data_IF_674704322511
#
_entry.id   IF_674704322511
#
_cell.length_a   1.000
_cell.length_b   1.000
_cell.length_c   1.000
_cell.angle_alpha   90.00
_cell.angle_beta   90.00
_cell.angle_gamma   90.00
#
_symmetry.space_group_name_H-M   'P 1'
#
loop_
_entity.id
_entity.type
_entity.pdbx_description
1 polymer ?
#
# COMPACT_ATOMS: atom_id res chain seq x y z
N UNK A 1 32.33 89.44 17.30
CA UNK A 1 33.08 88.12 18.02
C UNK A 1 31.79 87.23 17.99
N UNK A 2 32.86 86.07 17.21
CA UNK A 2 33.59 84.83 16.86
C UNK A 2 32.45 83.63 18.05
N UNK A 3 32.41 82.59 17.52
CA UNK A 3 32.37 81.38 17.17
C UNK A 3 33.21 80.52 18.19
N UNK A 4 32.86 79.09 18.63
CA UNK A 4 33.35 78.19 18.69
C UNK A 4 32.58 76.88 19.09
N UNK A 5 31.66 76.28 18.28
CA UNK A 5 32.01 74.85 17.78
C UNK A 5 33.21 74.17 18.66
N UNK A 6 32.19 72.73 19.08
CA UNK A 6 33.35 71.84 19.54
C UNK A 6 32.40 70.72 19.83
N UNK A 7 32.64 69.84 18.43
CA UNK A 7 32.01 69.01 18.22
C UNK A 7 32.40 67.71 19.80
N UNK A 8 31.25 66.40 19.97
CA UNK A 8 32.14 65.75 20.88
C UNK A 8 31.43 64.23 19.97
N UNK A 9 32.56 63.07 19.52
CA UNK A 9 32.14 62.28 18.23
C UNK A 9 31.56 61.19 19.33
N UNK A 10 30.23 60.91 19.85
CA UNK A 10 30.44 59.59 20.32
C UNK A 10 29.75 58.63 18.87
N UNK A 11 30.70 57.31 19.15
CA UNK A 11 30.64 56.46 18.12
C UNK A 11 29.35 55.75 18.75
N UNK A 12 27.95 55.58 18.43
CA UNK A 12 27.45 54.53 18.84
C UNK A 12 27.59 53.25 17.43
N UNK A 13 28.11 52.01 18.01
CA UNK A 13 27.84 50.63 17.69
C UNK A 13 26.81 50.08 17.52
N UNK A 14 26.08 50.71 16.05
CA UNK A 14 24.53 49.91 16.10
C UNK A 14 25.14 48.34 15.95
N UNK A 15 25.08 47.69 16.86
CA UNK A 15 24.75 46.01 17.21
C UNK A 15 23.04 45.70 16.90
N UNK A 16 22.72 45.44 15.47
CA UNK A 16 21.69 44.30 14.90
C UNK A 16 21.75 43.34 16.28
N UNK A 17 20.62 43.45 17.46
CA UNK A 17 20.09 42.19 17.85
C UNK A 17 19.11 40.97 16.61
N UNK A 18 19.23 40.43 15.99
CA UNK A 18 18.55 39.37 15.72
C UNK A 18 18.20 38.98 16.16
N UNK A 19 16.77 38.20 15.85
CA UNK A 19 16.03 37.22 16.67
C UNK A 19 16.44 36.00 16.31
N UNK A 20 16.99 35.85 17.76
CA UNK A 20 17.38 34.63 18.52
C UNK A 20 16.40 33.25 18.27
N UNK A 21 16.09 32.93 17.29
CA UNK A 21 16.02 31.58 16.73
C UNK A 21 16.72 30.45 17.22
N UNK A 22 16.39 30.02 18.73
CA UNK A 22 17.53 29.66 19.02
C UNK A 22 16.55 28.76 20.47
N UNK A 23 15.69 29.33 20.67
CA UNK A 23 15.01 28.74 21.86
C UNK A 23 14.35 27.33 22.04
N UNK A 24 14.68 26.32 20.69
CA UNK A 24 13.91 24.69 20.22
C UNK A 24 14.90 23.94 20.76
N UNK A 25 16.22 24.25 21.31
CA UNK A 25 16.93 23.26 22.32
C UNK A 25 16.80 23.34 23.52
N UNK A 26 15.82 22.68 24.11
CA UNK A 26 15.45 22.24 25.52
C UNK A 26 16.16 20.62 25.99
N UNK A 27 17.31 21.17 26.96
CA UNK A 27 17.78 20.31 27.24
C UNK A 27 17.24 19.28 28.03
N UNK A 28 17.59 17.99 28.12
CA UNK A 28 16.79 16.85 29.13
C UNK A 28 17.19 16.86 30.26
N UNK A 29 17.01 18.22 31.15
CA UNK A 29 17.92 18.40 32.24
C UNK A 29 17.08 18.92 33.64
N UNK A 30 16.06 19.75 33.15
CA UNK A 30 15.55 20.35 34.55
C UNK A 30 14.02 20.12 34.32
N UNK A 31 13.11 19.11 34.57
CA UNK A 31 11.94 18.74 34.77
C UNK A 31 11.14 18.68 36.27
N UNK A 32 12.06 19.51 37.25
CA UNK A 32 11.48 19.76 38.36
C UNK A 32 11.04 21.22 39.05
N UNK A 33 9.97 22.03 38.14
CA UNK A 33 9.78 23.01 38.69
C UNK A 33 8.17 23.24 38.31
N UNK A 34 7.70 23.80 38.95
CA UNK A 34 6.43 24.29 38.97
C UNK A 34 5.74 25.05 37.63
N UNK A 35 5.55 24.03 36.27
CA UNK A 35 5.30 24.75 35.20
C UNK A 35 4.02 26.14 35.35
N UNK A 36 4.43 27.16 34.85
CA UNK A 36 3.99 28.72 35.00
C UNK A 36 2.55 28.24 34.15
N UNK A 37 2.70 27.37 32.93
CA UNK A 37 1.75 27.06 31.70
C UNK A 37 1.85 25.47 31.47
N UNK A 38 0.34 25.45 31.11
CA UNK A 38 0.31 24.08 30.61
C UNK A 38 -0.39 24.11 29.07
N UNK A 39 0.51 23.81 28.26
CA UNK A 39 0.10 24.01 27.02
C UNK A 39 -1.10 22.98 26.17
N UNK A 40 -0.73 21.78 26.73
CA UNK A 40 -1.57 20.43 26.03
C UNK A 40 -1.71 19.55 27.68
N UNK A 41 -2.62 18.44 27.65
CA UNK A 41 -2.72 17.58 28.71
C UNK A 41 -3.21 16.41 28.36
N UNK A 42 -2.97 15.40 28.76
CA UNK A 42 -4.12 13.79 28.18
C UNK A 42 -4.93 13.63 29.54
N UNK A 43 -6.04 13.55 29.56
CA UNK A 43 -6.92 12.83 30.30
C UNK A 43 -7.98 11.75 29.49
N UNK A 44 -7.88 10.42 30.41
CA UNK A 44 -8.43 9.34 30.19
C UNK A 44 -9.94 9.70 30.90
N UNK A 45 -11.00 9.09 30.50
CA UNK A 45 -12.20 8.46 31.22
C UNK A 45 -12.94 7.38 31.00
N UNK A 46 -13.31 6.53 32.22
CA UNK A 46 -13.85 5.15 31.71
C UNK A 46 -15.35 4.98 31.12
N UNK A 47 -15.83 6.65 31.35
CA UNK A 47 -17.36 6.60 31.07
C UNK A 47 -17.66 7.04 29.51
N UNK A 48 -17.86 7.13 28.08
CA UNK A 48 -17.86 7.65 27.01
C UNK A 48 -18.60 9.03 27.21
N UNK A 49 -19.74 8.80 28.07
CA UNK A 49 -20.94 9.88 28.28
C UNK A 49 -20.02 11.26 29.46
N UNK A 50 -19.19 10.79 30.44
CA UNK A 50 -18.73 11.90 30.94
C UNK A 50 -17.81 12.63 30.24
N UNK A 51 -17.00 11.90 29.10
CA UNK A 51 -16.00 12.50 28.49
C UNK A 51 -16.86 13.49 27.49
N UNK A 52 -17.68 13.38 27.08
CA UNK A 52 -18.62 14.28 26.33
C UNK A 52 -19.23 15.47 27.18
N UNK A 53 -19.54 15.41 28.45
CA UNK A 53 -19.74 16.50 29.36
C UNK A 53 -18.41 17.32 29.99
N UNK A 54 -17.76 16.45 30.49
CA UNK A 54 -16.01 17.45 30.16
C UNK A 54 -15.69 18.41 29.39
N UNK A 55 -15.93 17.52 27.86
CA UNK A 55 -15.43 18.30 26.74
C UNK A 55 -16.42 19.63 26.78
N UNK A 56 -17.87 19.57 26.91
CA UNK A 56 -18.53 20.69 26.56
C UNK A 56 -18.57 21.41 27.85
N UNK A 57 -18.19 21.19 29.15
CA UNK A 57 -17.91 22.11 30.12
C UNK A 57 -16.81 22.43 29.69
N UNK A 58 -15.50 22.22 29.55
CA UNK A 58 -14.40 22.94 29.42
C UNK A 58 -14.50 24.08 27.93
N UNK A 59 -15.32 23.83 27.02
CA UNK A 59 -15.46 24.19 25.60
C UNK A 59 -16.21 25.67 25.64
N UNK A 60 -17.19 25.38 26.88
CA UNK A 60 -17.90 26.38 27.53
C UNK A 60 -17.54 26.78 28.69
N UNK A 61 -16.59 27.03 28.66
CA UNK A 61 -15.79 27.91 30.40
C UNK A 61 -15.14 29.09 29.46
N UNK A 62 -15.97 30.24 29.90
CA UNK A 62 -15.81 31.57 29.29
C UNK A 62 -14.49 32.40 29.74
N UNK A 63 -14.10 32.10 31.23
CA UNK A 63 -13.48 32.66 32.16
C UNK A 63 -11.60 32.50 31.41
N UNK A 64 -11.75 31.06 30.85
CA UNK A 64 -9.99 30.67 30.10
C UNK A 64 -10.21 30.23 28.90
N UNK A 65 -9.29 30.50 27.89
CA UNK A 65 -9.67 29.92 26.45
C UNK A 65 -8.45 28.43 26.30
N UNK A 66 -10.31 27.68 26.76
CA UNK A 66 -9.66 26.41 27.11
C UNK A 66 -10.50 25.57 25.99
N UNK A 67 -9.75 24.42 25.26
CA UNK A 67 -10.18 23.76 23.87
C UNK A 67 -10.02 22.19 24.56
N UNK A 68 -11.40 21.33 24.67
CA UNK A 68 -11.17 20.07 24.18
C UNK A 68 -11.47 19.27 23.61
N UNK A 69 -10.35 18.51 22.93
CA UNK A 69 -10.75 17.61 21.85
C UNK A 69 -10.73 16.05 22.35
N UNK A 70 -11.70 15.07 21.45
CA UNK A 70 -11.33 14.01 21.63
C UNK A 70 -10.61 13.54 20.83
N UNK A 71 -8.88 13.56 20.58
CA UNK A 71 -8.24 12.81 19.76
C UNK A 71 -8.58 11.44 19.60
N UNK A 72 -8.98 10.75 20.48
CA UNK A 72 -9.44 9.10 19.78
C UNK A 72 -10.57 8.66 18.38
N UNK A 73 -11.42 9.71 19.11
CA UNK A 73 -12.69 10.08 17.75
C UNK A 73 -12.43 10.44 16.28
N UNK A 74 -11.46 11.88 16.47
CA UNK A 74 -10.75 12.51 15.24
C UNK A 74 -9.61 11.58 14.13
N UNK A 75 -9.34 10.84 15.33
CA UNK A 75 -8.25 9.67 14.17
C UNK A 75 -8.60 9.08 13.80
N UNK A 76 -9.90 8.26 14.75
CA UNK A 76 -10.93 7.43 14.15
C UNK A 76 -11.86 7.85 12.46
N UNK A 77 -12.33 8.89 12.80
CA UNK A 77 -12.03 9.54 11.71
C UNK A 77 -11.52 9.54 10.14
N UNK A 78 -10.26 10.09 10.94
CA UNK A 78 -9.16 10.37 9.50
C UNK A 78 -9.06 8.66 8.93
N UNK A 79 -8.74 7.20 9.92
CA UNK A 79 -8.53 5.94 9.62
C UNK A 79 -9.72 5.82 9.14
N UNK A 80 -11.12 6.00 9.23
CA UNK A 80 -12.51 5.94 8.40
C UNK A 80 -12.44 6.02 7.40
N UNK A 81 -11.54 7.39 6.48
CA UNK A 81 -11.59 7.81 5.47
C UNK A 81 -10.46 6.86 4.48
N UNK A 82 -9.43 6.52 5.14
CA UNK A 82 -8.41 5.66 4.67
C UNK A 82 -9.26 4.18 4.65
N UNK A 83 -10.25 3.50 5.41
CA UNK A 83 -10.50 1.91 4.98
C UNK A 83 -11.51 2.68 3.60
N UNK A 84 -12.09 3.50 3.43
CA UNK A 84 -12.76 3.58 2.17
C UNK A 84 -11.69 3.60 0.89
N UNK A 85 -10.55 3.86 0.98
CA UNK A 85 -9.67 4.43 -0.01
C UNK A 85 -8.78 2.61 0.04
N UNK A 86 -8.79 2.25 0.65
CA UNK A 86 -7.92 1.19 1.08
C UNK A 86 -9.42 -0.05 0.38
N UNK A 87 -10.53 0.07 0.95
CA UNK A 87 -11.88 -0.83 -0.11
C UNK A 87 -11.58 -0.73 -1.56
N UNK A 88 -11.84 0.90 -2.04
CA UNK A 88 -11.70 0.90 -3.35
C UNK A 88 -10.39 0.41 -3.93
N UNK A 89 -9.43 0.35 -3.67
CA UNK A 89 -8.17 -0.20 -4.04
C UNK A 89 -8.29 -1.83 -3.98
N UNK A 90 -8.79 -2.57 -3.01
CA UNK A 90 -9.13 -3.67 -3.10
C UNK A 90 -10.30 -4.58 -4.24
N UNK A 91 -11.13 -3.52 -4.53
CA UNK A 91 -12.13 -3.42 -4.95
C UNK A 91 -11.14 -3.61 -7.05
N UNK A 92 -10.27 -2.43 -7.00
CA UNK A 92 -9.55 -2.25 -8.26
C UNK A 92 -8.63 -3.66 -8.58
N UNK A 93 -8.07 -4.12 -7.24
CA UNK A 93 -7.38 -4.84 -7.07
C UNK A 93 -7.76 -6.65 -7.60
N UNK A 94 -9.32 -6.74 -7.53
CA UNK A 94 -9.78 -7.74 -7.76
C UNK A 94 -10.56 -8.08 -9.20
N UNK A 95 -10.65 -6.79 -9.57
CA UNK A 95 -11.04 -6.22 -11.03
C UNK A 95 -10.09 -6.90 -11.80
N UNK A 96 -8.78 -6.66 -11.63
CA UNK A 96 -7.34 -6.69 -12.22
C UNK A 96 -7.02 -8.15 -12.05
N UNK A 97 -7.10 -8.85 -10.79
CA UNK A 97 -7.09 -10.27 -11.11
C UNK A 97 -7.94 -11.25 -12.22
N UNK A 98 -9.07 -10.56 -11.89
CA UNK A 98 -10.84 -11.16 -12.75
C UNK A 98 -9.95 -10.86 -14.45
N UNK A 99 -9.30 -9.75 -15.11
CA UNK A 99 -9.23 -9.81 -15.96
C UNK A 99 -7.54 -10.15 -16.33
N UNK A 100 -6.63 -10.40 -15.86
CA UNK A 100 -5.74 -11.04 -15.76
C UNK A 100 -6.18 -12.69 -15.86
N UNK A 101 -6.87 -13.45 -15.34
CA UNK A 101 -7.59 -14.47 -15.24
C UNK A 101 -8.39 -15.37 -16.57
N UNK A 102 -8.48 -14.27 -16.98
CA UNK A 102 -9.56 -14.23 -18.35
C UNK A 102 -8.65 -14.33 -20.09
N UNK A 103 -8.06 -13.02 -19.69
CA UNK A 103 -6.70 -12.88 -20.74
C UNK A 103 -5.41 -14.06 -20.47
N UNK A 104 -5.61 -14.67 -19.31
CA UNK A 104 -4.50 -16.09 -19.01
C UNK A 104 -5.46 -17.00 -19.61
N UNK A 105 -6.73 -17.29 -19.78
CA UNK A 105 -7.89 -18.23 -20.09
C UNK A 105 -7.45 -18.40 -21.72
N UNK A 106 -7.96 -16.96 -22.43
CA UNK A 106 -8.03 -17.00 -23.58
C UNK A 106 -6.85 -17.11 -24.38
N UNK A 107 -5.90 -16.49 -23.92
CA UNK A 107 -4.47 -17.09 -24.33
C UNK A 107 -3.98 -18.24 -24.38
N UNK A 108 -4.47 -19.02 -23.21
CA UNK A 108 -4.36 -20.90 -23.51
C UNK A 108 -4.96 -21.21 -24.33
N UNK A 109 -6.11 -20.90 -24.62
CA UNK A 109 -7.28 -21.78 -25.37
C UNK A 109 -6.77 -21.04 -26.54
N UNK A 110 -6.69 -19.77 -27.14
CA UNK A 110 -5.71 -19.56 -28.26
C UNK A 110 -4.61 -20.76 -28.58
N UNK A 111 -3.75 -20.80 -27.57
CA UNK A 111 -2.51 -21.47 -28.22
C UNK A 111 -2.75 -23.42 -28.15
N UNK A 112 -4.17 -23.31 -27.47
CA UNK A 112 -4.33 -25.18 -27.79
C UNK A 112 -5.04 -25.03 -29.23
N UNK A 113 -5.81 -23.93 -29.80
CA UNK A 113 -6.35 -23.89 -31.25
C UNK A 113 -5.19 -23.80 -32.37
N UNK A 114 -4.11 -22.97 -31.88
CA UNK A 114 -3.00 -22.92 -32.81
C UNK A 114 -2.43 -24.99 -33.25
N UNK A 115 -2.20 -25.07 -32.09
CA UNK A 115 -1.05 -26.40 -31.91
C UNK A 115 -2.25 -27.74 -31.97
N UNK A 116 -3.81 -27.51 -32.30
CA UNK A 116 -4.79 -28.48 -32.59
C UNK A 116 -3.54 -29.79 -34.17
N UNK A 117 -3.38 -29.26 -35.03
CA UNK A 117 -2.75 -29.81 -36.00
C UNK A 117 -1.72 -30.45 -35.13
N UNK A 118 -0.62 -30.27 -34.86
CA UNK A 118 0.28 -30.50 -34.09
C UNK A 118 0.03 -31.81 -33.02
N UNK A 119 -0.93 -31.28 -32.12
CA UNK A 119 -1.59 -32.89 -31.59
C UNK A 119 -2.25 -33.84 -32.26
N UNK A 120 -2.61 -33.63 -33.51
CA UNK A 120 -3.40 -34.72 -34.11
C UNK A 120 -2.32 -35.46 -34.26
N UNK A 121 -1.28 -34.99 -34.89
CA UNK A 121 -0.05 -35.83 -35.59
C UNK A 121 0.68 -36.55 -34.59
N UNK A 122 0.63 -35.65 -33.20
CA UNK A 122 1.03 -36.60 -32.54
C UNK A 122 0.47 -37.61 -32.06
N UNK A 123 -1.04 -37.77 -31.70
CA UNK A 123 -1.64 -38.54 -31.44
C UNK A 123 -1.50 -39.96 -32.65
N UNK A 124 -1.26 -39.71 -33.62
CA UNK A 124 -1.12 -40.80 -34.63
C UNK A 124 -0.08 -41.80 -34.80
N UNK A 125 1.15 -40.69 -33.95
CA UNK A 125 1.90 -41.90 -33.40
C UNK A 125 2.08 -42.03 -32.09
N UNK A 126 0.86 -41.76 -31.72
CA UNK A 126 0.49 -42.82 -30.53
C UNK A 126 0.29 -42.00 -28.89
N UNK A 127 0.49 -40.43 -29.02
CA UNK A 127 0.62 -39.81 -27.94
C UNK A 127 -0.46 -40.10 -27.02
N UNK A 128 -0.64 -40.06 -25.80
CA UNK A 128 -1.84 -39.88 -24.72
C UNK A 128 -2.35 -39.05 -24.28
N UNK A 129 -3.53 -38.43 -24.18
CA UNK A 129 -4.12 -37.54 -24.04
C UNK A 129 -3.43 -36.79 -23.01
N UNK A 130 -3.45 -37.88 -21.91
CA UNK A 130 -2.64 -37.46 -20.17
C UNK A 130 -1.90 -36.39 -20.40
N UNK A 131 -1.05 -36.49 -21.43
CA UNK A 131 0.22 -35.96 -21.67
C UNK A 131 0.14 -34.72 -22.13
N UNK A 132 -0.70 -34.27 -23.15
CA UNK A 132 -1.46 -32.96 -23.19
C UNK A 132 -1.91 -31.85 -22.09
N UNK A 133 -3.10 -32.93 -21.02
CA UNK A 133 -3.30 -32.48 -20.09
C UNK A 133 -2.25 -31.70 -19.51
N UNK A 134 -1.36 -32.83 -19.18
CA UNK A 134 -0.03 -32.19 -18.66
C UNK A 134 1.01 -30.96 -18.86
N UNK A 135 0.83 -31.26 -19.87
CA UNK A 135 1.80 -30.08 -21.01
C UNK A 135 1.22 -28.57 -20.72
N UNK A 136 -0.43 -28.58 -20.72
CA UNK A 136 -0.99 -27.59 -20.42
C UNK A 136 -1.11 -27.09 -18.99
N UNK A 137 -1.06 -27.63 -18.26
CA UNK A 137 -1.79 -27.49 -16.73
C UNK A 137 0.05 -26.70 -16.27
N UNK A 138 1.14 -27.41 -17.00
CA UNK A 138 2.41 -27.14 -16.77
C UNK A 138 2.64 -25.60 -17.43
N UNK A 139 2.18 -25.12 -17.91
CA UNK A 139 2.68 -24.28 -19.36
C UNK A 139 1.51 -22.95 -18.49
N UNK A 140 0.47 -23.46 -17.61
CA UNK A 140 -0.50 -22.42 -17.14
C UNK A 140 0.36 -22.35 -15.22
N UNK A 141 0.91 -23.11 -14.83
CA UNK A 141 2.06 -23.09 -14.16
C UNK A 141 3.06 -22.18 -13.91
N UNK A 142 3.74 -22.29 -15.29
CA UNK A 142 5.02 -21.51 -15.34
C UNK A 142 4.53 -20.11 -15.59
N UNK A 143 3.71 -19.77 -16.58
CA UNK A 143 2.76 -18.12 -16.45
C UNK A 143 2.64 -17.93 -15.41
N UNK A 144 1.99 -18.65 -14.82
CA UNK A 144 1.58 -17.76 -13.03
C UNK A 144 2.73 -17.71 -12.28
N UNK A 145 3.66 -19.05 -12.16
CA UNK A 145 5.24 -18.67 -11.50
C UNK A 145 5.92 -17.65 -11.68
N UNK A 146 6.44 -17.35 -12.61
CA UNK A 146 7.14 -16.35 -13.83
C UNK A 146 5.95 -14.52 -13.66
N UNK A 147 4.98 -14.79 -13.50
CA UNK A 147 4.22 -13.43 -13.25
C UNK A 147 3.89 -13.12 -12.09
N UNK A 148 3.67 -14.27 -10.89
CA UNK A 148 3.99 -13.79 -9.61
C UNK A 148 5.43 -13.45 -9.29
N UNK A 149 6.20 -14.01 -9.54
CA UNK A 149 7.62 -13.46 -9.03
C UNK A 149 8.31 -12.32 -9.93
N UNK A 150 7.95 -11.73 -10.93
CA UNK A 150 8.04 -10.93 -11.68
C UNK A 150 7.55 -9.62 -11.04
N UNK A 151 6.40 -9.73 -10.95
CA UNK A 151 4.91 -9.37 -9.55
C UNK A 151 5.66 -8.83 -8.26
N UNK A 152 6.24 -9.84 -7.52
CA UNK A 152 6.69 -9.49 -6.40
C UNK A 152 8.07 -8.76 -6.31
N UNK A 153 8.91 -8.60 -7.12
CA UNK A 153 10.19 -7.70 -7.52
C UNK A 153 10.01 -6.33 -8.13
N UNK A 154 8.77 -6.30 -8.75
CA UNK A 154 8.45 -5.05 -9.50
C UNK A 154 7.89 -4.08 -8.18
N UNK A 155 6.90 -5.06 -7.04
CA UNK A 155 6.82 -4.34 -5.86
C UNK A 155 7.56 -3.82 -5.22
N UNK A 156 8.66 -4.51 -4.81
CA UNK A 156 9.59 -4.44 -4.03
C UNK A 156 10.61 -3.07 -4.54
N UNK A 157 10.66 -3.08 -6.10
CA UNK A 157 11.43 -2.17 -6.44
C UNK A 157 10.77 -1.01 -6.86
N UNK A 158 9.44 -0.93 -6.56
CA UNK A 158 8.65 0.66 -6.36
C UNK A 158 8.65 1.03 -5.07
N UNK A 159 8.79 -0.32 -4.63
CA UNK A 159 9.10 0.25 -2.69
C UNK A 159 10.21 1.25 -2.47
N UNK A 160 10.97 0.71 -2.93
CA UNK A 160 12.80 1.36 -2.47
C UNK A 160 12.75 2.43 -3.44
N UNK A 161 12.10 2.50 -4.50
CA UNK A 161 12.25 4.19 -5.27
C UNK A 161 10.80 5.20 -4.58
N UNK A 162 10.11 4.50 -4.18
CA UNK A 162 8.90 5.32 -3.55
C UNK A 162 9.28 5.81 -2.42
N UNK A 163 10.35 5.18 -1.37
CA UNK A 163 10.64 5.70 -0.22
C UNK A 163 11.33 6.98 -0.06
N UNK A 164 12.05 7.49 -0.98
CA UNK A 164 12.52 8.57 -0.64
C UNK A 164 12.06 9.44 -0.94
N UNK A 165 10.70 9.69 -1.94
CA UNK A 165 9.70 10.56 -2.38
C UNK A 165 8.51 10.81 -1.46
N UNK A 166 8.22 9.57 -0.79
CA UNK A 166 7.48 9.62 0.17
C UNK A 166 7.28 9.92 1.55
N UNK A 167 8.85 9.82 2.10
CA UNK A 167 9.76 10.02 3.24
C UNK A 167 10.00 11.86 2.98
N UNK A 168 10.47 12.45 1.71
CA UNK A 168 10.55 13.91 1.64
C UNK A 168 9.51 14.87 1.45
N UNK A 169 8.01 14.19 1.14
CA UNK A 169 6.81 14.61 0.80
C UNK A 169 5.90 14.37 1.59
N UNK A 170 5.85 13.29 2.41
CA UNK A 170 4.71 13.22 3.42
C UNK A 170 5.24 12.80 4.56
N UNK A 171 6.13 13.02 4.84
CA UNK A 171 6.96 12.23 6.07
C UNK A 171 6.52 11.02 7.01
N UNK A 172 6.28 10.02 5.30
CA UNK A 172 5.94 8.48 6.19
C UNK A 172 7.10 7.50 5.74
N UNK A 173 7.73 7.22 6.69
CA UNK A 173 8.52 6.11 6.86
C UNK A 173 8.18 5.11 6.53
N UNK A 174 8.51 4.11 4.84
CA UNK A 174 8.02 3.03 5.11
C UNK A 174 9.66 2.17 5.41
N UNK A 175 9.20 0.76 6.26
CA UNK A 175 10.22 -0.07 6.23
C UNK A 175 10.09 -0.85 5.56
N UNK A 176 11.47 -1.19 4.48
CA UNK A 176 11.17 -2.51 3.81
C UNK A 176 11.38 -3.78 4.94
N UNK A 177 10.14 -4.23 4.85
CA UNK A 177 9.78 -5.77 6.02
C UNK A 177 9.58 -6.66 4.49
N UNK A 178 10.57 -8.11 5.30
CA UNK A 178 9.95 -8.90 4.42
C UNK A 178 8.72 -9.52 4.07
N UNK A 179 8.04 -10.22 3.05
CA UNK A 179 6.89 -10.80 3.31
C UNK A 179 6.01 -11.20 3.81
N UNK A 180 4.94 -10.40 4.48
CA UNK A 180 4.60 -10.92 5.95
C UNK A 180 3.43 -11.87 5.56
N UNK A 181 3.11 -12.93 6.54
CA UNK A 181 1.87 -13.85 6.57
C UNK A 181 1.07 -13.90 5.33
N UNK A 182 0.26 -12.59 5.78
CA UNK A 182 -0.27 -11.98 5.10
C UNK A 182 -0.44 -12.16 3.22
N UNK A 183 0.74 -11.73 2.83
CA UNK A 183 1.23 -11.47 1.73
C UNK A 183 1.30 -12.88 0.97
N UNK A 184 2.16 -13.90 1.54
CA UNK A 184 2.29 -15.07 1.64
C UNK A 184 1.26 -15.70 1.30
N UNK A 185 0.07 -16.01 1.86
CA UNK A 185 -1.41 -16.78 1.90
C UNK A 185 -1.66 -15.81 0.69
N UNK A 186 -1.64 -14.55 0.16
CA UNK A 186 -1.84 -13.96 -1.45
C UNK A 186 -1.68 -14.72 -2.25
N UNK A 187 -0.40 -14.67 -2.60
CA UNK A 187 0.51 -15.37 -3.32
C UNK A 187 0.01 -16.79 -3.60
N UNK A 188 -0.37 -17.49 -2.25
CA UNK A 188 -0.44 -18.71 -2.60
C UNK A 188 -2.22 -18.98 -3.13
N UNK A 189 -2.78 -18.08 -2.84
CA UNK A 189 -4.42 -17.99 -3.37
C UNK A 189 -4.19 -17.45 -4.73
N UNK A 190 -3.06 -16.62 -5.52
CA UNK A 190 -3.10 -16.11 -6.73
C UNK A 190 -2.38 -17.21 -7.14
N UNK A 191 -1.77 -18.15 -6.91
CA UNK A 191 -0.80 -19.71 -7.48
C UNK A 191 -2.35 -20.39 -7.92
N UNK A 192 -2.53 -21.16 -6.56
CA UNK A 192 -3.99 -21.69 -6.65
C UNK A 192 -4.71 -21.53 -7.61
N UNK A 193 -5.40 -20.11 -7.96
CA UNK A 193 -6.17 -19.52 -8.78
C UNK A 193 -5.74 -19.65 -10.29
N UNK A 194 -4.50 -19.19 -10.31
CA UNK A 194 -4.45 -19.60 -11.60
C UNK A 194 -3.98 -21.43 -11.83
N UNK A 195 -3.52 -21.68 -11.24
CA UNK A 195 -3.53 -23.52 -11.93
C UNK A 195 -5.17 -23.84 -11.99
N UNK A 196 -6.08 -23.23 -11.01
CA UNK A 196 -7.58 -23.78 -11.20
C UNK A 196 -8.18 -23.26 -13.12
N UNK A 197 -7.83 -21.78 -12.84
CA UNK A 197 -7.95 -21.45 -14.25
C UNK A 197 -7.05 -22.23 -15.79
N UNK A 198 -5.91 -22.57 -15.20
CA UNK A 198 -5.27 -23.47 -16.27
C UNK A 198 -5.96 -24.91 -16.09
N UNK A 199 -6.73 -25.09 -15.33
CA UNK A 199 -7.16 -26.58 -15.37
C UNK A 199 -8.10 -26.89 -16.38
N UNK A 200 -8.58 -25.62 -17.03
CA UNK A 200 -10.15 -25.47 -17.68
C UNK A 200 -9.56 -25.64 -19.17
N UNK A 201 -8.72 -25.18 -19.84
CA UNK A 201 -8.58 -25.56 -21.16
C UNK A 201 -7.42 -26.90 -21.40
N UNK A 202 -7.21 -27.22 -20.32
CA UNK A 202 -6.39 -28.84 -20.13
C UNK A 202 -7.35 -29.76 -20.26
N UNK A 203 -8.85 -29.59 -19.55
CA UNK A 203 -9.93 -30.22 -19.63
C UNK A 203 -10.49 -30.55 -21.04
N UNK A 204 -10.53 -29.04 -21.56
CA UNK A 204 -11.43 -28.88 -22.83
C UNK A 204 -10.69 -29.90 -24.23
N UNK A 205 -9.21 -29.75 -24.03
CA UNK A 205 -8.18 -30.37 -24.83
C UNK A 205 -7.98 -31.90 -24.52
N UNK A 206 -8.50 -32.47 -23.58
CA UNK A 206 -8.48 -33.61 -23.18
C UNK A 206 -9.91 -34.41 -24.20
N UNK A 207 -11.06 -33.71 -24.12
CA UNK A 207 -12.21 -34.26 -24.58
C UNK A 207 -11.84 -33.68 -26.25
N UNK A 208 -11.22 -32.29 -26.41
CA UNK A 208 -11.43 -32.47 -28.26
C UNK A 208 -10.56 -34.15 -28.45
N UNK A 209 -9.52 -34.23 -27.70
CA UNK A 209 -8.87 -35.09 -28.24
C UNK A 209 -9.33 -36.57 -28.55
N UNK A 210 -10.86 -36.79 -27.29
CA UNK A 210 -11.84 -38.20 -27.49
C UNK A 210 -12.31 -37.80 -28.93
N UNK A 211 -12.70 -36.77 -29.27
CA UNK A 211 -13.60 -36.57 -30.18
C UNK A 211 -13.50 -36.82 -31.55
N UNK A 212 -11.99 -36.57 -31.75
CA UNK A 212 -11.46 -36.37 -33.20
C UNK A 212 -11.18 -37.85 -33.74
N UNK A 213 -10.82 -38.93 -32.64
CA UNK A 213 -10.89 -40.19 -32.82
C UNK A 213 -11.90 -41.19 -33.95
N UNK A 214 -13.41 -39.88 -33.74
CA UNK A 214 -14.29 -41.12 -34.41
C UNK A 214 -15.33 -40.53 -35.73
N UNK A 215 -14.33 -39.26 -36.11
CA UNK A 215 -14.55 -38.02 -37.63
C UNK A 215 -13.93 -38.21 -38.11
N UNK A 216 -13.50 -39.57 -39.13
CA UNK A 216 -12.73 -39.57 -40.42
C UNK A 216 -14.31 -39.07 -41.30
N UNK A 217 -13.93 -37.41 -41.63
CA UNK A 217 -14.22 -36.88 -42.78
C UNK A 217 -13.84 -36.97 -43.98
N UNK A 218 -14.37 -37.78 -44.57
CA UNK A 218 -14.27 -38.52 -46.28
C UNK A 218 -14.60 -37.00 -46.64
#
# INVERSE_FOLDING_TARGET
EHEHEHDNVEHKHHNHKAHDLSALESEPGDLIGHPKQLTAFLMGFDSPLYTLQVRRNINTYKPEALSAIMPGVTLRELWGMLDIVEKILLLFSVVVVLISLLGMLTTLLSSLSQRRRELAILRSVGARPKHIFSLMCSEAVLITVLGSLIGVILFYLLMLIGQGVLQAQFGISISLSLLSYYELMLLGVIMCTGAVIGTIPAIRAYFYSLNDGMSIKL
#
